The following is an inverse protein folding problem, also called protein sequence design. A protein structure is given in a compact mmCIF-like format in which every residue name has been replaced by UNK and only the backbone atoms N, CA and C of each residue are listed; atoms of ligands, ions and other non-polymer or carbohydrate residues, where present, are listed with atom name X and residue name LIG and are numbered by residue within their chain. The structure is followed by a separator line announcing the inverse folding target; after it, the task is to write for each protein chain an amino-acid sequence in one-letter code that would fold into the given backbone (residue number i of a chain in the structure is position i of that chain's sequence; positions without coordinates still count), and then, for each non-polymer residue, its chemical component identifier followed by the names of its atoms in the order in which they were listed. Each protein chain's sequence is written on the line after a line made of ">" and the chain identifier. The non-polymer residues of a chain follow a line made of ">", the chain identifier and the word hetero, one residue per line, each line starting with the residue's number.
data_IF_334573747283
#
_entry.id   IF_334573747283
#
_cell.length_a   1.000
_cell.length_b   1.000
_cell.length_c   1.000
_cell.angle_alpha   90.00
_cell.angle_beta   90.00
_cell.angle_gamma   90.00
#
_symmetry.space_group_name_H-M   'P 1'
#
loop_
_entity.id
_entity.type
_entity.pdbx_description
1 polymer ?
#
# COMPACT_ATOMS: atom_id res chain seq x y z
N UNK A 1 6.23 11.11 9.25
CA UNK A 1 4.97 11.45 10.33
C UNK A 1 4.11 11.95 9.59
N UNK A 2 2.90 12.50 10.24
CA UNK A 2 1.93 12.65 9.36
C UNK A 2 1.69 13.52 7.97
N UNK A 3 2.44 14.73 8.17
CA UNK A 3 2.90 15.60 7.74
C UNK A 3 3.48 15.60 5.82
N UNK A 4 4.06 13.70 6.25
CA UNK A 4 4.71 13.57 5.17
C UNK A 4 3.78 12.53 3.83
N UNK A 5 2.32 12.95 4.45
CA UNK A 5 1.14 12.65 3.87
C UNK A 5 1.21 13.43 2.65
N UNK A 6 1.64 13.57 1.56
CA UNK A 6 1.56 14.72 0.23
C UNK A 6 -0.02 14.15 -0.53
N UNK A 7 -0.83 15.26 -0.63
CA UNK A 7 -2.26 15.38 -1.22
C UNK A 7 -3.05 14.81 0.18
N UNK A 8 -2.73 14.50 1.02
CA UNK A 8 -3.72 14.15 1.93
C UNK A 8 -5.09 14.83 2.27
N UNK A 9 -5.22 16.02 1.48
CA UNK A 9 -6.76 16.95 1.71
C UNK A 9 -7.57 16.22 0.55
N UNK A 10 -6.88 16.25 -0.49
CA UNK A 10 -7.31 15.81 -1.61
C UNK A 10 -7.65 14.07 -2.03
N UNK A 11 -7.06 13.31 -1.10
CA UNK A 11 -6.72 12.04 -0.98
C UNK A 11 -8.69 11.88 0.01
N UNK A 12 -8.39 12.44 1.20
CA UNK A 12 -9.46 12.29 1.70
C UNK A 12 -10.78 12.83 1.38
N UNK A 13 -10.82 12.54 -0.03
CA UNK A 13 -12.30 13.18 -0.57
C UNK A 13 -12.57 11.97 -1.22
N UNK A 14 -11.74 11.12 -1.29
CA UNK A 14 -11.70 9.74 -2.33
C UNK A 14 -12.17 8.60 -1.54
N UNK A 15 -12.96 8.12 -1.84
CA UNK A 15 -13.51 6.73 -0.60
C UNK A 15 -12.90 5.98 -0.84
N UNK A 16 -11.92 4.66 0.01
CA UNK A 16 -10.95 3.70 0.34
C UNK A 16 -9.78 4.08 0.47
N UNK A 17 -9.70 5.07 0.79
CA UNK A 17 -8.05 5.69 1.20
C UNK A 17 -7.21 4.68 2.58
N UNK A 18 -6.29 4.35 2.44
CA UNK A 18 -5.97 3.96 3.80
C UNK A 18 -4.73 4.29 3.76
N UNK A 19 -4.54 4.71 4.68
CA UNK A 19 -2.99 5.59 5.06
C UNK A 19 -2.11 4.86 6.01
N UNK A 20 -0.99 4.36 5.92
CA UNK A 20 0.39 3.76 6.62
C UNK A 20 1.28 4.16 6.78
N UNK A 21 1.90 4.58 8.10
CA UNK A 21 3.03 5.25 8.37
C UNK A 21 3.71 4.43 9.24
N UNK A 22 5.01 4.09 9.06
CA UNK A 22 6.23 3.63 10.08
C UNK A 22 6.64 4.53 11.06
N UNK A 23 6.51 5.66 10.89
CA UNK A 23 6.64 6.26 12.11
C UNK A 23 5.11 7.64 12.76
N UNK A 24 5.00 6.90 13.35
CA UNK A 24 3.14 7.15 13.47
C UNK A 24 3.70 8.08 14.86
N UNK A 25 2.48 9.04 15.15
CA UNK A 25 2.12 9.57 16.79
C UNK A 25 0.64 8.71 17.32
N UNK A 26 1.06 8.58 18.45
CA UNK A 26 0.54 7.84 19.06
C UNK A 26 -0.67 7.60 19.31
N UNK A 27 -1.63 8.80 18.62
CA UNK A 27 -2.95 8.86 18.58
C UNK A 27 -3.76 8.21 17.01
N UNK A 28 -2.50 7.86 15.84
CA UNK A 28 -3.15 6.89 14.88
C UNK A 28 -4.01 5.92 14.90
N UNK A 29 -5.13 6.56 13.88
CA UNK A 29 -6.20 5.19 13.64
C UNK A 29 -5.79 4.34 12.12
N UNK A 30 -5.13 4.73 11.45
CA UNK A 30 -4.21 4.06 10.06
C UNK A 30 -3.28 2.82 10.61
N UNK A 31 -2.84 2.71 9.31
CA UNK A 31 -2.33 1.72 9.37
C UNK A 31 -1.08 2.02 10.32
N UNK A 32 -0.38 0.80 10.44
CA UNK A 32 0.86 1.29 11.47
C UNK A 32 2.12 0.20 10.82
N UNK A 33 3.63 0.62 10.41
CA UNK A 33 4.42 0.20 10.64
C UNK A 33 4.84 0.25 8.27
N UNK A 34 5.32 -1.49 8.35
CA UNK A 34 5.33 -1.22 6.82
C UNK A 34 4.07 -2.12 5.96
N UNK A 35 4.13 -2.20 4.79
CA UNK A 35 2.71 -2.62 3.75
C UNK A 35 2.50 -4.14 4.46
N UNK A 36 1.66 -5.32 4.72
CA UNK A 36 1.77 -6.36 4.53
C UNK A 36 0.65 -7.07 4.17
N UNK A 37 0.85 -8.14 4.31
CA UNK A 37 -0.28 -9.40 3.58
C UNK A 37 -1.52 -8.68 3.91
N UNK A 38 -2.16 -8.71 5.44
CA UNK A 38 -3.41 -8.40 5.54
C UNK A 38 -3.73 -7.26 4.68
N UNK A 39 -3.04 -6.24 4.15
CA UNK A 39 -3.57 -4.95 3.85
C UNK A 39 -3.66 -5.31 2.40
N UNK A 40 -3.21 -5.96 1.61
CA UNK A 40 -3.20 -6.02 0.08
C UNK A 40 -3.80 -7.90 -0.77
N UNK A 41 -4.96 -7.21 -0.13
CA UNK A 41 -6.05 -8.62 -0.41
C UNK A 41 -6.37 -9.10 -2.27
N UNK A 42 -5.86 -10.23 -2.99
CA UNK A 42 -6.46 -10.22 -4.71
C UNK A 42 -7.72 -10.11 -4.10
N UNK A 43 -8.18 -9.50 -5.34
CA UNK A 43 -9.30 -9.35 -6.26
C UNK A 43 -9.74 -9.78 -7.62
N UNK A 44 -10.87 -10.93 -7.90
CA UNK A 44 -10.94 -11.50 -9.41
C UNK A 44 -10.77 -10.11 -10.22
N UNK A 45 -10.24 -10.52 -11.17
CA UNK A 45 -9.75 -9.74 -12.39
C UNK A 45 -9.30 -8.20 -12.52
N UNK A 46 -8.67 -8.09 -10.89
CA UNK A 46 -7.95 -7.13 -10.71
C UNK A 46 -6.41 -6.59 -10.99
N UNK A 47 -6.02 -5.50 -11.18
CA UNK A 47 -4.36 -5.02 -10.89
C UNK A 47 -3.86 -4.38 -9.74
N UNK A 48 -2.93 -4.74 -9.75
CA UNK A 48 -1.69 -3.97 -8.32
C UNK A 48 -0.73 -3.23 -9.05
N UNK A 49 -0.93 -1.91 -8.99
CA UNK A 49 -0.86 -0.85 -9.33
C UNK A 49 0.30 -0.58 -8.74
N UNK A 50 1.95 -0.11 -8.52
CA UNK A 50 2.99 -0.06 -7.38
C UNK A 50 3.54 0.97 -7.90
N UNK A 51 3.90 2.14 -6.63
CA UNK A 51 4.98 3.14 -7.15
C UNK A 51 5.73 3.54 -6.00
N UNK A 52 6.95 3.80 -6.11
CA UNK A 52 8.27 4.21 -4.96
C UNK A 52 9.13 3.53 -5.17
N UNK A 53 9.69 3.92 -3.83
CA UNK A 53 11.60 3.07 -3.89
C UNK A 53 11.70 1.81 -4.32
N UNK A 54 12.64 1.34 -4.84
CA UNK A 54 12.88 0.47 -5.49
C UNK A 54 13.05 -0.92 -4.45
N UNK A 55 12.94 -0.98 -3.66
CA UNK A 55 13.44 -1.46 -2.16
C UNK A 55 12.13 -1.96 -1.79
N UNK A 56 10.85 -0.86 -1.80
CA UNK A 56 9.52 -0.90 -1.37
C UNK A 56 8.76 -1.60 -2.14
N UNK A 57 9.02 -1.60 -3.42
CA UNK A 57 8.30 -2.02 -4.61
C UNK A 57 8.47 -3.76 -4.70
N UNK A 58 10.15 -3.74 -4.24
CA UNK A 58 10.13 -5.46 -4.35
C UNK A 58 9.77 -6.33 -3.18
N UNK A 59 9.73 -5.54 -1.59
CA UNK A 59 9.18 -6.12 -1.03
C UNK A 59 7.23 -6.02 -0.81
N UNK A 60 6.79 -4.91 -1.48
CA UNK A 60 5.32 -5.07 -1.77
C UNK A 60 5.05 -7.02 -2.54
N UNK A 61 5.60 -6.59 -3.90
CA UNK A 61 5.39 -7.80 -4.67
C UNK A 61 5.74 -9.47 -4.14
N UNK A 62 6.57 -9.80 -3.18
CA UNK A 62 7.05 -10.28 -1.87
C UNK A 62 5.44 -10.81 -1.39
N UNK A 63 5.29 -9.44 -0.56
CA UNK A 63 4.13 -9.46 -0.04
C UNK A 63 3.05 -10.41 -0.85
N UNK A 64 3.13 -9.16 -2.18
CA UNK A 64 1.76 -9.54 -2.94
C UNK A 64 1.68 -11.48 -3.68
N UNK A 65 2.81 -11.77 -3.34
CA UNK A 65 2.78 -13.24 -4.31
C UNK A 65 2.17 -14.02 -3.23
N UNK A 66 2.93 -13.91 -2.02
CA UNK A 66 2.19 -14.68 -0.27
C UNK A 66 0.90 -14.20 -0.43
N UNK A 67 0.07 -13.44 -0.60
CA UNK A 67 -1.35 -12.88 -0.58
C UNK A 67 -1.82 -13.59 -1.36
N UNK A 68 -1.86 -14.30 -2.18
CA UNK A 68 -2.31 -14.93 -3.52
C UNK A 68 -2.53 -13.86 -4.86
N UNK A 69 -1.48 -12.88 -5.27
CA UNK A 69 -1.88 -12.43 -6.13
C UNK A 69 -0.63 -13.27 -7.57
N UNK A 70 -0.99 -13.16 -8.45
CA UNK A 70 -0.28 -13.43 -10.00
C UNK A 70 0.61 -12.48 -10.28
N UNK A 71 1.72 -12.02 -9.58
CA UNK A 71 2.16 -11.31 -9.74
C UNK A 71 3.05 -11.07 -11.21
N UNK A 72 2.69 -12.23 -12.14
CA UNK A 72 3.61 -11.73 -13.55
C UNK A 72 2.39 -11.14 -14.00
N UNK A 73 1.04 -11.36 -14.18
CA UNK A 73 -0.29 -10.84 -14.93
C UNK A 73 -0.16 -10.01 -14.41
N UNK A 74 -0.62 -9.86 -12.74
CA UNK A 74 -1.43 -8.51 -11.95
C UNK A 74 -0.44 -7.67 -11.45
N UNK A 75 0.45 -7.63 -11.13
CA UNK A 75 1.22 -6.62 -10.77
C UNK A 75 2.15 -5.95 -11.57
N UNK A 76 1.80 -4.66 -11.67
CA UNK A 76 2.55 -3.34 -12.98
C UNK A 76 3.30 -2.23 -11.73
N UNK A 77 4.58 -1.74 -12.14
CA UNK A 77 5.55 -0.99 -11.60
C UNK A 77 5.63 -0.11 -12.64
N UNK A 78 5.59 1.29 -11.64
CA UNK A 78 6.47 2.11 -12.15
C UNK A 78 7.70 2.91 -11.97
#
# INVERSE_FOLDING_TARGET
>A
MEEDILLRNELDILQQVHYCLSRQPDNWTGLRGHISQSYIKPVQDGLLLCCGPPKMMNSICKTAAKAGWNVHDQFIRF
#
